data_IF_380401757599
#
_entry.id   IF_380401757599
#
_cell.length_a   1.000
_cell.length_b   1.000
_cell.length_c   1.000
_cell.angle_alpha   90.00
_cell.angle_beta   90.00
_cell.angle_gamma   90.00
#
_symmetry.space_group_name_H-M   'P 1'
#
loop_
_entity.id
_entity.type
_entity.pdbx_description
1 polymer ?
#
# COMPACT_ATOMS: atom_id res chain seq x y z
N UNK A 1 8.94 -41.64 14.00
CA UNK A 1 9.28 -41.66 12.76
C UNK A 1 10.04 -40.19 13.52
N UNK A 2 11.61 -39.40 13.39
CA UNK A 2 12.24 -38.78 13.92
C UNK A 2 11.77 -37.42 13.27
N UNK A 3 11.15 -36.46 13.32
CA UNK A 3 10.87 -35.48 12.72
C UNK A 3 11.88 -35.02 12.59
N UNK A 4 12.35 -34.57 11.66
CA UNK A 4 13.92 -33.85 10.67
C UNK A 4 14.20 -32.71 11.37
N UNK A 5 15.04 -32.04 12.23
CA UNK A 5 14.90 -30.77 12.38
C UNK A 5 14.30 -29.55 11.36
N UNK A 6 13.85 -28.79 11.09
CA UNK A 6 13.73 -27.63 10.02
C UNK A 6 14.87 -27.59 9.96
N UNK A 7 14.90 -26.81 8.14
CA UNK A 7 16.19 -26.84 7.64
C UNK A 7 16.67 -25.43 8.52
N UNK A 8 18.14 -25.08 8.89
CA UNK A 8 18.60 -23.80 8.70
C UNK A 8 18.65 -22.93 7.47
N UNK A 9 18.37 -21.60 7.73
CA UNK A 9 18.22 -20.57 6.76
C UNK A 9 19.57 -20.33 6.80
N UNK A 10 20.07 -19.65 5.96
CA UNK A 10 21.50 -19.39 5.89
C UNK A 10 21.58 -17.77 6.36
N UNK A 11 20.40 -17.00 6.65
CA UNK A 11 20.15 -15.84 7.09
C UNK A 11 19.52 -15.79 8.37
N UNK A 12 19.69 -15.62 9.28
CA UNK A 12 19.36 -15.54 10.79
C UNK A 12 17.92 -15.11 10.90
N UNK A 13 17.90 -13.49 10.85
CA UNK A 13 17.29 -12.99 11.17
C UNK A 13 15.25 -13.44 10.02
N UNK A 14 15.84 -14.40 8.72
CA UNK A 14 15.10 -15.17 7.58
C UNK A 14 14.42 -16.26 8.50
N UNK A 15 15.11 -16.74 9.44
CA UNK A 15 14.99 -18.57 9.92
C UNK A 15 13.28 -18.45 10.44
N UNK A 16 12.98 -17.54 10.81
CA UNK A 16 11.38 -16.96 11.61
C UNK A 16 10.25 -17.18 10.75
N UNK A 17 10.51 -16.66 9.70
CA UNK A 17 9.61 -15.51 8.20
C UNK A 17 9.30 -17.22 7.73
N UNK A 18 10.14 -18.08 7.18
CA UNK A 18 10.83 -19.28 6.39
C UNK A 18 10.10 -20.26 7.49
N UNK A 19 10.51 -20.42 8.67
CA UNK A 19 9.57 -21.62 9.72
C UNK A 19 7.87 -21.88 9.39
N UNK A 20 7.58 -20.42 9.33
CA UNK A 20 6.03 -20.14 9.33
C UNK A 20 5.32 -20.48 7.96
N UNK A 21 6.19 -20.14 6.86
CA UNK A 21 5.81 -20.55 5.48
C UNK A 21 5.96 -21.97 5.20
N UNK A 22 6.80 -22.78 5.44
CA UNK A 22 7.16 -24.04 5.73
C UNK A 22 5.87 -24.80 6.16
N UNK A 23 5.46 -24.13 7.42
CA UNK A 23 4.28 -24.79 8.36
C UNK A 23 2.96 -24.38 7.89
N UNK A 24 2.76 -23.09 6.85
CA UNK A 24 1.41 -23.04 6.68
C UNK A 24 1.43 -23.80 4.78
N UNK A 25 2.20 -24.09 4.47
CA UNK A 25 2.72 -25.02 2.92
C UNK A 25 1.67 -26.39 3.48
N UNK A 26 2.55 -26.82 4.70
CA UNK A 26 2.26 -28.53 5.26
C UNK A 26 0.63 -28.87 5.47
N UNK A 27 -0.14 -27.50 5.69
CA UNK A 27 -1.50 -27.40 6.58
C UNK A 27 -2.04 -27.76 5.37
N UNK A 28 -2.24 -27.69 3.98
CA UNK A 28 -3.22 -27.14 2.92
C UNK A 28 -3.04 -25.89 2.94
N UNK A 29 -3.46 -25.67 1.20
CA UNK A 29 -4.09 -23.74 1.08
C UNK A 29 -5.21 -23.49 2.45
N UNK A 30 -4.73 -22.25 2.70
CA UNK A 30 -5.40 -21.33 3.89
C UNK A 30 -6.24 -20.82 2.66
N UNK A 31 -7.74 -21.14 2.83
CA UNK A 31 -8.69 -20.10 1.29
C UNK A 31 -8.69 -18.92 2.10
N UNK A 32 -7.97 -18.48 2.92
CA UNK A 32 -8.03 -17.05 3.67
C UNK A 32 -6.83 -16.50 2.89
N UNK A 33 -6.04 -16.93 2.61
CA UNK A 33 -4.76 -16.14 1.47
C UNK A 33 -5.21 -16.68 0.20
N UNK A 34 -6.27 -16.25 -0.21
CA UNK A 34 -6.29 -15.54 -1.67
C UNK A 34 -5.61 -14.77 -1.51
N UNK A 35 -4.09 -15.14 -2.77
CA UNK A 35 -3.43 -14.07 -3.13
C UNK A 35 -4.52 -12.18 -3.96
N UNK A 36 -3.88 -11.61 -3.61
CA UNK A 36 -4.47 -10.46 -4.06
C UNK A 36 -4.66 -10.54 -5.56
N UNK A 37 -5.99 -10.69 -6.12
CA UNK A 37 -6.44 -11.62 -7.23
C UNK A 37 -5.98 -10.22 -8.30
N UNK A 38 -4.72 -10.66 -9.27
CA UNK A 38 -4.01 -9.76 -10.08
C UNK A 38 -5.09 -9.38 -11.31
N UNK A 39 -5.63 -10.58 -11.29
CA UNK A 39 -7.14 -10.15 -12.24
C UNK A 39 -8.42 -8.83 -12.32
N UNK A 40 -7.63 -8.23 -10.88
CA UNK A 40 -9.08 -7.14 -10.35
C UNK A 40 -8.43 -5.87 -10.74
N UNK A 41 -9.28 -5.01 -11.75
CA UNK A 41 -9.11 -3.72 -12.36
C UNK A 41 -9.03 -3.02 -11.53
N UNK A 42 -7.72 -2.07 -11.61
CA UNK A 42 -6.77 -0.91 -10.30
C UNK A 42 -8.49 -0.02 -10.44
N UNK A 43 -9.10 0.70 -11.42
CA UNK A 43 -10.32 1.21 -11.45
C UNK A 43 -11.21 0.58 -9.59
N UNK A 44 -11.69 -0.34 -9.97
CA UNK A 44 -12.39 -1.70 -9.09
C UNK A 44 -12.02 -1.63 -7.58
N UNK A 45 -10.53 -1.90 -8.08
CA UNK A 45 -9.68 -1.43 -6.30
C UNK A 45 -10.23 -0.11 -5.63
N UNK A 46 -9.64 0.64 -6.58
CA UNK A 46 -9.88 2.55 -5.94
C UNK A 46 -11.38 2.43 -5.51
N UNK A 47 -12.54 2.24 -6.45
CA UNK A 47 -13.66 2.17 -6.11
C UNK A 47 -14.12 1.32 -4.66
N UNK A 48 -13.27 0.67 -4.59
CA UNK A 48 -13.64 -0.47 -3.31
C UNK A 48 -13.30 0.67 -1.73
N UNK A 49 -11.78 0.60 -2.55
CA UNK A 49 -11.39 1.36 -1.44
C UNK A 49 -12.39 2.93 -0.77
N UNK A 50 -13.03 3.44 -1.68
CA UNK A 50 -13.75 4.85 -1.92
C UNK A 50 -15.55 4.12 -1.34
N UNK A 51 -15.94 3.31 -1.66
CA UNK A 51 -17.21 2.54 -1.15
C UNK A 51 -17.63 1.85 0.03
N UNK A 52 -16.49 0.66 0.95
CA UNK A 52 -16.51 0.47 1.90
C UNK A 52 -15.36 0.30 2.81
N UNK A 53 -15.91 0.87 3.85
CA UNK A 53 -15.40 1.00 5.21
C UNK A 53 -14.29 -0.14 5.45
N UNK A 54 -14.23 -1.02 5.78
CA UNK A 54 -13.65 -2.13 6.46
C UNK A 54 -12.76 -3.01 4.70
N UNK A 55 -12.66 -2.02 3.70
CA UNK A 55 -11.94 -2.71 2.72
C UNK A 55 -10.63 -2.43 2.68
N UNK A 56 -9.39 -3.38 3.00
CA UNK A 56 -8.29 -3.67 3.01
C UNK A 56 -7.54 -4.76 2.18
N UNK A 57 -7.52 -4.61 1.03
CA UNK A 57 -6.74 -5.79 0.12
C UNK A 57 -4.90 -5.68 0.60
N UNK A 58 -4.30 -4.59 1.33
CA UNK A 58 -3.18 -5.00 1.59
C UNK A 58 -2.29 -6.21 2.57
N UNK A 59 -1.42 -6.26 2.56
CA UNK A 59 -0.45 -6.95 3.39
C UNK A 59 -0.71 -6.68 4.73
N UNK A 60 -0.09 -5.55 4.94
CA UNK A 60 -0.32 -5.08 6.59
C UNK A 60 -1.61 -5.22 7.16
N UNK A 61 -2.98 -4.85 6.10
CA UNK A 61 -4.64 -5.24 7.06
C UNK A 61 -4.23 -6.80 7.07
N UNK A 62 -4.31 -7.50 5.90
CA UNK A 62 -4.41 -9.38 6.19
C UNK A 62 -3.62 -9.53 7.47
N UNK A 63 -2.51 -9.16 7.31
CA UNK A 63 -1.57 -9.54 8.59
C UNK A 63 -2.34 -9.35 10.00
N UNK A 64 -2.57 -8.28 10.22
CA UNK A 64 -2.73 -7.40 11.22
C UNK A 64 -4.21 -8.04 11.79
N UNK A 65 -4.78 -8.61 10.45
CA UNK A 65 -6.39 -9.26 11.11
C UNK A 65 -5.77 -10.86 11.47
N UNK A 66 -4.73 -11.33 11.10
CA UNK A 66 -4.25 -13.07 11.01
C UNK A 66 -3.56 -13.28 12.71
N UNK A 67 -4.45 -13.51 13.52
CA UNK A 67 -3.69 -13.58 14.75
C UNK A 67 -2.77 -14.85 15.05
N UNK A 68 -2.72 -15.70 14.06
CA UNK A 68 -1.87 -16.85 13.96
C UNK A 68 0.01 -16.31 12.97
N UNK A 69 -0.36 -15.11 12.31
CA UNK A 69 0.66 -14.63 11.74
C UNK A 69 1.74 -13.99 12.51
N UNK A 70 2.67 -14.52 12.61
CA UNK A 70 4.05 -13.67 13.02
C UNK A 70 4.30 -12.36 12.29
N UNK A 71 4.79 -13.08 11.47
CA UNK A 71 5.89 -12.23 10.24
C UNK A 71 4.73 -12.01 9.23
N UNK A 72 5.56 -10.64 8.37
CA UNK A 72 4.89 -9.90 7.61
C UNK A 72 4.88 -11.02 5.95
N UNK A 73 4.30 -10.59 5.11
CA UNK A 73 3.50 -11.88 3.71
C UNK A 73 5.11 -11.58 3.23
N UNK A 74 5.64 -10.29 2.63
CA UNK A 74 6.63 -10.46 1.98
C UNK A 74 8.07 -10.26 2.98
N UNK A 75 8.06 -10.46 4.31
CA UNK A 75 9.31 -11.06 4.60
C UNK A 75 9.34 -12.26 4.45
N UNK A 76 8.46 -13.44 4.31
CA UNK A 76 8.10 -14.61 4.42
C UNK A 76 8.66 -15.52 2.80
N UNK A 77 7.85 -14.61 1.96
CA UNK A 77 8.10 -14.99 0.26
C UNK A 77 9.96 -14.91 0.42
N UNK A 78 10.34 -13.18 0.76
CA UNK A 78 11.96 -12.89 0.38
C UNK A 78 12.92 -13.96 0.89
N UNK A 79 11.93 -14.81 2.21
CA UNK A 79 12.95 -15.42 2.90
C UNK A 79 12.73 -16.89 2.05
N UNK A 80 11.90 -17.59 1.31
CA UNK A 80 11.57 -18.46 0.91
C UNK A 80 12.84 -18.11 -0.34
N UNK A 81 12.88 -17.04 -1.31
CA UNK A 81 13.70 -16.51 -1.95
C UNK A 81 14.90 -16.91 -1.80
N UNK A 82 15.66 -16.01 -0.68
CA UNK A 82 16.81 -16.33 -0.40
C UNK A 82 17.34 -17.69 0.32
N UNK A 83 16.07 -18.86 0.27
CA UNK A 83 16.58 -20.16 0.83
C UNK A 83 17.01 -21.14 -0.85
N UNK A 84 15.70 -20.75 -1.46
CA UNK A 84 16.14 -21.42 -2.88
C UNK A 84 17.06 -20.57 -3.47
N UNK A 85 17.99 -19.92 -3.62
CA UNK A 85 18.67 -19.49 -4.11
C UNK A 85 20.05 -19.55 -3.08
N UNK A 86 19.95 -20.37 -1.81
CA UNK A 86 20.76 -21.18 -1.07
C UNK A 86 20.55 -22.89 -1.71
N UNK A 87 19.69 -23.01 -2.07
CA UNK A 87 20.01 -24.54 -2.17
C UNK A 87 20.83 -24.37 -3.54
N UNK A 88 20.20 -23.77 -4.44
CA UNK A 88 21.13 -24.13 -5.84
C UNK A 88 22.49 -23.22 -5.58
N UNK A 89 22.56 -22.41 -4.74
CA UNK A 89 23.94 -21.97 -4.70
C UNK A 89 25.03 -23.60 -3.95
N UNK A 90 24.41 -23.63 -2.49
CA UNK A 90 25.36 -25.29 -2.42
C UNK A 90 24.90 -26.70 -2.76
N UNK A 91 24.44 -26.46 -3.93
CA UNK A 91 23.47 -27.88 -4.84
C UNK A 91 23.07 -29.06 -3.69
N UNK A 92 22.19 -28.66 -2.86
CA UNK A 92 21.50 -28.69 -1.72
C UNK A 92 19.94 -29.35 -2.37
N UNK A 93 19.85 -29.04 -3.37
CA UNK A 93 18.61 -29.28 -3.85
C UNK A 93 18.45 -30.59 -4.78
N UNK A 94 17.09 -31.31 -4.62
CA UNK A 94 16.94 -32.34 -4.88
C UNK A 94 16.36 -32.28 -6.80
N UNK A 95 16.23 -31.28 -6.79
CA UNK A 95 16.15 -31.34 -8.47
C UNK A 95 15.91 -29.30 -8.85
N UNK A 96 16.46 -28.80 -9.49
CA UNK A 96 16.93 -27.52 -9.63
C UNK A 96 15.79 -26.82 -10.56
N UNK A 97 15.20 -27.65 -11.42
CA UNK A 97 14.08 -27.41 -12.18
C UNK A 97 13.06 -27.02 -11.52
N UNK A 98 12.59 -27.66 -10.08
CA UNK A 98 11.56 -27.68 -9.09
C UNK A 98 11.64 -26.45 -8.11
N UNK A 99 12.85 -26.10 -7.67
CA UNK A 99 13.60 -24.95 -7.21
C UNK A 99 13.68 -23.91 -7.97
N UNK A 100 14.04 -24.25 -9.19
CA UNK A 100 13.40 -22.14 -10.37
C UNK A 100 12.16 -22.05 -10.33
N UNK A 101 10.97 -23.38 -10.50
CA UNK A 101 9.93 -23.33 -10.36
C UNK A 101 9.09 -22.43 -9.39
N UNK A 102 9.29 -22.78 -8.22
CA UNK A 102 9.19 -22.33 -7.17
C UNK A 102 9.46 -20.32 -6.69
N UNK A 103 11.13 -20.13 -7.52
CA UNK A 103 11.62 -19.23 -7.25
C UNK A 103 10.62 -18.57 -8.03
N UNK A 104 10.47 -18.58 -9.24
CA UNK A 104 9.84 -17.69 -10.28
C UNK A 104 8.43 -17.35 -9.78
N UNK A 105 7.68 -18.41 -9.35
CA UNK A 105 6.27 -17.67 -8.12
C UNK A 105 6.27 -16.99 -7.27
N UNK A 106 7.26 -16.96 -6.62
CA UNK A 106 7.61 -15.65 -5.57
C UNK A 106 8.02 -14.79 -6.00
N UNK A 107 9.03 -14.49 -7.44
CA UNK A 107 9.60 -13.46 -7.67
C UNK A 107 8.33 -13.22 -8.35
N UNK A 108 7.36 -13.66 -9.12
CA UNK A 108 6.10 -12.87 -9.82
C UNK A 108 4.96 -12.38 -8.67
N UNK A 109 4.91 -12.96 -7.31
CA UNK A 109 4.71 -12.49 -5.83
C UNK A 109 5.13 -11.16 -5.70
N UNK A 110 5.90 -11.03 -5.94
CA UNK A 110 6.80 -9.66 -5.49
C UNK A 110 6.36 -8.48 -6.25
N UNK A 111 6.98 -8.60 -7.59
CA UNK A 111 6.38 -8.17 -8.84
C UNK A 111 4.98 -7.63 -9.42
N UNK A 112 4.09 -8.70 -8.67
CA UNK A 112 2.56 -8.52 -8.56
C UNK A 112 2.44 -7.45 -7.76
N UNK A 113 2.73 -7.25 -6.65
CA UNK A 113 2.82 -6.75 -5.19
C UNK A 113 3.05 -5.14 -5.46
N UNK A 114 4.18 -5.14 -6.14
CA UNK A 114 5.04 -3.50 -6.69
C UNK A 114 4.23 -3.13 -7.71
N UNK A 115 3.83 -3.69 -8.70
CA UNK A 115 2.67 -2.91 -10.03
C UNK A 115 1.48 -2.79 -9.78
N UNK A 116 1.07 -3.27 -8.41
CA UNK A 116 -0.60 -3.35 -7.75
C UNK A 116 -0.59 -2.13 -7.19
N UNK A 117 0.32 -2.09 -6.25
CA UNK A 117 0.54 -0.72 -5.42
C UNK A 117 0.93 0.25 -5.99
N UNK A 118 1.46 0.25 -7.23
CA UNK A 118 2.04 1.13 -8.01
C UNK A 118 1.10 1.93 -8.68
N UNK A 119 0.26 0.93 -9.25
CA UNK A 119 -1.33 1.39 -9.77
C UNK A 119 -2.35 2.15 -8.79
N UNK A 120 -2.25 1.86 -7.89
CA UNK A 120 -3.35 2.55 -6.31
C UNK A 120 -2.90 3.42 -6.29
N UNK A 121 -1.18 3.85 -6.03
CA UNK A 121 -0.97 4.99 -5.67
C UNK A 121 -1.18 6.03 -7.08
N UNK A 122 -1.05 5.80 -7.72
CA UNK A 122 -1.50 6.48 -9.23
C UNK A 122 -2.59 6.69 -9.35
N UNK A 123 -3.58 5.99 -9.33
CA UNK A 123 -4.57 6.36 -9.11
C UNK A 123 -5.42 7.31 -8.29
N UNK A 124 -4.89 6.67 -7.01
CA UNK A 124 -5.50 7.75 -5.79
C UNK A 124 -4.81 9.34 -5.97
N UNK A 125 -3.70 9.37 -6.25
CA UNK A 125 -2.76 10.53 -6.58
C UNK A 125 -4.03 11.44 -7.82
N UNK A 126 -4.09 10.82 -8.82
CA UNK A 126 -4.78 11.53 -9.74
C UNK A 126 -6.05 12.08 -9.19
N UNK A 127 -6.95 11.32 -8.42
CA UNK A 127 -8.33 11.33 -8.20
C UNK A 127 -8.03 12.53 -6.98
N UNK A 128 -6.96 12.51 -6.39
CA UNK A 128 -6.93 13.60 -5.00
C UNK A 128 -6.39 14.52 -6.04
N UNK A 129 -5.45 15.08 -6.86
CA UNK A 129 -5.21 15.92 -7.58
C UNK A 129 -6.63 16.45 -7.98
N UNK A 130 -7.43 15.97 -9.15
CA UNK A 130 -8.35 16.65 -9.62
C UNK A 130 -9.39 17.23 -8.90
N UNK A 131 -9.50 16.51 -7.02
CA UNK A 131 -10.12 16.97 -6.48
C UNK A 131 -9.62 18.69 -5.94
N UNK A 132 -8.21 18.23 -5.57
CA UNK A 132 -7.57 19.73 -5.43
C UNK A 132 -8.18 20.97 -6.44
N UNK A 133 -8.02 20.36 -7.64
CA UNK A 133 -8.59 21.41 -8.77
C UNK A 133 -9.61 22.05 -8.58
N UNK A 134 -10.76 21.06 -8.71
CA UNK A 134 -11.70 21.68 -8.52
C UNK A 134 -12.27 22.82 -7.37
N UNK A 135 -11.43 22.04 -6.46
CA UNK A 135 -11.78 22.67 -4.74
C UNK A 135 -11.25 24.26 -4.67
N UNK A 136 -9.97 24.13 -5.13
CA UNK A 136 -9.42 25.33 -4.91
C UNK A 136 -9.95 26.17 -5.67
N UNK A 137 -11.29 26.46 -6.93
CA UNK A 137 -11.50 26.84 -7.70
C UNK A 137 -12.17 28.45 -7.41
N UNK A 138 -13.38 27.63 -6.10
CA UNK A 138 -14.05 28.55 -5.16
C UNK A 138 -13.28 29.74 -4.37
N UNK A 139 -11.92 29.04 -3.61
CA UNK A 139 -11.05 29.94 -3.01
C UNK A 139 -10.20 31.06 -3.71
N UNK A 140 -10.22 30.83 -5.07
CA UNK A 140 -9.50 32.06 -5.56
C UNK A 140 -10.59 33.10 -6.27
N UNK A 141 -11.65 32.67 -5.99
CA UNK A 141 -12.89 33.63 -5.93
C UNK A 141 -13.67 33.98 -4.79
N UNK A 142 -12.67 34.05 -3.96
CA UNK A 142 -13.85 33.61 -2.25
C UNK A 142 -15.10 35.25 -2.24
N UNK A 143 -14.87 35.95 -3.22
CA UNK A 143 -16.09 36.89 -2.57
C UNK A 143 -17.62 36.11 -3.15
N UNK A 144 -17.46 35.77 -4.51
CA UNK A 144 -18.36 35.53 -5.12
C UNK A 144 -19.14 34.32 -4.53
N UNK A 145 -18.03 33.49 -3.68
CA UNK A 145 -18.25 32.24 -3.22
C UNK A 145 -18.98 32.29 -1.98
N UNK A 146 -18.18 33.60 -1.19
CA UNK A 146 -18.88 34.04 0.07
C UNK A 146 -20.41 34.46 0.05
N UNK A 147 -20.32 35.32 -1.14
CA UNK A 147 -22.14 35.51 -2.01
C UNK A 147 -23.01 34.64 -1.76
N UNK A 148 -22.68 33.47 -2.72
CA UNK A 148 -23.34 32.40 -2.95
C UNK A 148 -23.66 31.72 -1.84
N UNK A 149 -22.61 31.64 -0.55
CA UNK A 149 -23.14 31.09 0.55
C UNK A 149 -24.43 31.59 1.38
N UNK A 150 -24.63 32.65 0.89
CA UNK A 150 -25.35 33.17 1.92
C UNK A 150 -27.18 32.45 1.55
N UNK A 151 -27.04 32.09 0.22
CA UNK A 151 -28.15 30.18 -0.07
C UNK A 151 -28.58 29.22 0.39
N UNK A 152 -29.19 29.05 1.14
CA UNK A 152 -29.33 27.85 2.22
C UNK A 152 -29.18 26.79 1.37
N UNK A 153 -29.74 26.55 0.17
CA UNK A 153 -29.75 25.29 -0.44
C UNK A 153 -28.17 24.88 -0.80
N UNK A 154 -27.50 25.76 -1.25
CA UNK A 154 -26.19 26.05 -1.98
C UNK A 154 -25.16 26.05 -0.83
N UNK A 155 -25.53 25.96 0.46
CA UNK A 155 -24.85 25.81 1.92
C UNK A 155 -24.66 24.82 1.64
N UNK A 156 -25.91 24.40 1.93
CA UNK A 156 -26.39 22.71 2.37
C UNK A 156 -25.77 22.02 1.41
N UNK A 157 -25.33 21.75 0.19
CA UNK A 157 -24.45 21.35 -0.96
C UNK A 157 -22.96 21.41 -0.32
N UNK A 158 -22.54 22.60 0.08
CA UNK A 158 -21.45 22.37 0.17
C UNK A 158 -20.81 21.42 1.39
N UNK A 159 -22.15 21.62 2.74
CA UNK A 159 -21.36 21.01 3.73
C UNK A 159 -21.55 19.40 3.59
N UNK A 160 -22.84 19.07 2.61
CA UNK A 160 -22.75 17.20 2.36
C UNK A 160 -21.75 16.94 1.21
N UNK A 161 -20.96 17.94 0.51
CA UNK A 161 -20.39 17.80 -0.67
C UNK A 161 -18.67 17.57 0.29
N UNK A 162 -18.45 18.07 1.61
CA UNK A 162 -16.91 18.37 2.23
C UNK A 162 -17.38 17.59 2.89
N UNK A 163 -18.15 16.87 3.96
CA UNK A 163 -18.48 15.24 4.25
C UNK A 163 -17.77 14.21 3.48
N UNK A 164 -18.81 14.30 2.70
CA UNK A 164 -18.07 12.99 1.75
C UNK A 164 -16.39 13.39 1.08
N UNK A 165 -15.86 14.45 1.15
CA UNK A 165 -14.30 14.43 0.44
C UNK A 165 -13.85 14.29 1.68
N UNK A 166 -14.09 14.61 2.66
CA UNK A 166 -13.51 14.23 4.00
C UNK A 166 -13.69 12.72 4.28
N UNK A 167 -14.38 11.63 3.86
CA UNK A 167 -14.70 10.13 4.16
C UNK A 167 -13.87 9.99 3.45
N UNK A 168 -13.18 10.55 1.83
CA UNK A 168 -12.54 9.95 0.71
C UNK A 168 -11.00 10.02 1.13
N UNK A 169 -10.86 11.46 1.73
CA UNK A 169 -9.17 11.47 2.71
C UNK A 169 -8.98 10.31 3.53
N UNK A 170 -9.77 10.13 4.67
CA UNK A 170 -9.92 9.06 5.63
C UNK A 170 -9.68 7.93 5.32
N UNK A 171 -10.78 7.39 3.88
CA UNK A 171 -10.14 6.03 3.08
C UNK A 171 -9.10 6.27 2.52
N UNK A 172 -8.58 7.19 1.60
CA UNK A 172 -7.49 6.95 0.76
C UNK A 172 -5.91 7.06 2.05
N UNK A 173 -5.95 7.89 2.92
CA UNK A 173 -5.14 7.97 4.02
C UNK A 173 -5.03 6.79 4.70
N UNK A 174 -5.59 6.17 4.89
CA UNK A 174 -5.93 4.40 5.89
C UNK A 174 -5.20 3.25 4.43
N UNK A 175 -5.99 3.54 3.45
CA UNK A 175 -4.93 2.94 2.60
C UNK A 175 -3.33 2.94 2.20
N UNK A 176 -3.38 3.89 2.42
CA UNK A 176 -2.09 4.37 1.97
C UNK A 176 -1.25 4.28 2.84
N UNK A 177 -1.44 4.64 4.01
CA UNK A 177 -0.77 4.21 5.39
C UNK A 177 -0.05 2.96 5.19
N UNK A 178 -1.54 1.69 5.14
CA UNK A 178 -0.87 0.25 5.24
C UNK A 178 0.02 0.18 4.19
N UNK A 179 -0.50 0.62 3.34
CA UNK A 179 0.60 0.07 2.15
C UNK A 179 1.46 0.40 1.92
N UNK A 180 2.44 1.73 2.79
CA UNK A 180 3.33 2.55 3.17
C UNK A 180 3.93 1.40 4.40
N UNK A 181 3.10 0.79 5.11
CA UNK A 181 3.93 -0.18 5.96
C UNK A 181 4.63 -1.71 5.31
N UNK A 182 3.57 -1.84 4.61
CA UNK A 182 4.06 -3.01 3.70
C UNK A 182 5.38 -2.46 2.46
N UNK A 183 5.45 -1.49 2.00
CA UNK A 183 6.39 -1.24 1.31
C UNK A 183 7.53 -0.87 2.30
N UNK A 184 7.90 -0.41 3.64
CA UNK A 184 9.11 -0.43 4.46
C UNK A 184 9.14 -2.11 5.10
N UNK A 185 8.60 -2.99 5.24
CA UNK A 185 8.84 -4.66 5.67
C UNK A 185 9.26 -4.61 3.48
N UNK A 186 8.86 -4.33 3.26
CA UNK A 186 9.74 -4.78 1.18
C UNK A 186 11.08 -4.60 1.55
N UNK A 187 11.32 -3.46 2.26
CA UNK A 187 13.02 -2.73 1.63
C UNK A 187 13.53 -3.78 2.49
N UNK A 188 12.87 -4.05 3.93
CA UNK A 188 13.69 -4.26 4.98
C UNK A 188 14.19 -5.77 4.70
N UNK A 189 13.55 -6.82 4.05
CA UNK A 189 13.86 -8.09 3.40
C UNK A 189 14.40 -8.18 2.04
N UNK A 190 14.18 -7.16 1.51
CA UNK A 190 15.38 -6.99 0.06
C UNK A 190 16.61 -7.06 0.51
N UNK A 191 16.67 -5.65 1.23
CA UNK A 191 18.20 -5.46 1.82
C UNK A 191 18.96 -6.33 2.51
N UNK A 192 18.35 -7.56 2.95
CA UNK A 192 19.19 -8.43 3.94
C UNK A 192 19.08 -9.61 2.88
N UNK A 193 18.25 -9.65 1.69
CA UNK A 193 18.57 -10.54 0.50
C UNK A 193 19.77 -10.03 -0.52
N UNK A 194 19.48 -9.00 -0.17
CA UNK A 194 20.48 -7.96 -1.29
C UNK A 194 22.43 -8.64 -0.79
N UNK A 195 22.11 -8.06 0.70
CA UNK A 195 23.04 -8.72 1.67
C UNK A 195 23.42 -10.38 1.59
N UNK A 196 22.62 -11.13 1.57
CA UNK A 196 23.52 -12.42 1.24
C UNK A 196 23.66 -12.75 -0.16
N UNK A 197 22.96 -12.05 -1.21
CA UNK A 197 23.79 -12.41 -2.29
C UNK A 197 24.59 -11.72 -2.63
N UNK A 198 25.29 -10.99 -1.90
CA UNK A 198 26.47 -10.56 -2.16
C UNK A 198 27.86 -11.57 -1.07
N UNK A 199 27.01 -11.96 0.07
CA UNK A 199 27.87 -12.47 0.48
C UNK A 199 28.32 -14.07 -0.27
N UNK A 200 27.45 -14.64 -1.15
CA UNK A 200 27.92 -15.42 -1.88
C UNK A 200 28.48 -15.25 -3.05
N UNK A 201 28.59 -14.26 -3.50
CA UNK A 201 29.32 -13.63 -4.68
C UNK A 201 30.83 -14.19 -4.61
N UNK A 202 31.25 -14.90 -5.66
CA UNK A 202 32.55 -15.46 -6.05
C UNK A 202 32.47 -16.87 -5.75
N UNK A 203 31.84 -17.54 -5.01
CA UNK A 203 31.51 -19.03 -4.96
C UNK A 203 31.74 -19.42 -6.89
N UNK A 204 32.09 -19.21 -8.02
CA UNK A 204 31.84 -19.87 -8.95
C UNK A 204 32.78 -20.41 -9.40
N UNK A 205 33.06 -21.86 -9.75
CA UNK A 205 34.21 -23.00 -9.61
C UNK A 205 33.61 -22.81 -11.52
N UNK A 206 34.69 -23.09 -12.53
CA UNK A 206 34.50 -23.36 -13.54
C UNK A 206 33.21 -24.47 -14.09
N UNK A 207 32.41 -24.35 -14.81
CA UNK A 207 31.51 -25.35 -14.91
C UNK A 207 29.91 -24.60 -14.63
N UNK A 208 29.92 -23.83 -13.86
CA UNK A 208 28.76 -22.78 -13.26
C UNK A 208 27.91 -21.39 -14.16
N UNK A 209 27.66 -22.27 -15.14
CA UNK A 209 27.44 -20.59 -16.44
C UNK A 209 26.13 -20.26 -16.08
N UNK A 210 25.20 -21.72 -15.40
CA UNK A 210 23.72 -21.51 -15.60
C UNK A 210 23.35 -21.14 -14.04
N UNK A 211 24.20 -21.10 -13.38
CA UNK A 211 24.20 -20.58 -11.70
C UNK A 211 24.51 -19.40 -11.67
N UNK A 212 25.84 -18.77 -12.74
CA UNK A 212 25.85 -17.50 -13.24
C UNK A 212 24.41 -16.69 -13.64
N UNK A 213 23.71 -16.87 -14.34
CA UNK A 213 22.75 -16.43 -15.21
C UNK A 213 21.76 -16.32 -14.41
N UNK A 214 21.18 -17.38 -13.19
CA UNK A 214 20.64 -17.53 -11.99
C UNK A 214 20.67 -16.22 -11.07
N UNK A 215 22.50 -16.20 -10.63
CA UNK A 215 22.44 -15.40 -9.51
C UNK A 215 22.75 -13.60 -9.90
N UNK A 216 22.99 -13.82 -11.21
CA UNK A 216 22.73 -12.17 -12.26
C UNK A 216 21.30 -11.83 -12.17
N UNK A 217 20.43 -12.80 -12.49
CA UNK A 217 18.71 -12.17 -12.36
C UNK A 217 18.30 -11.86 -11.07
N UNK A 218 18.72 -12.61 -10.01
CA UNK A 218 18.17 -12.83 -8.66
C UNK A 218 18.98 -11.12 -8.02
N UNK A 219 20.29 -10.62 -8.39
CA UNK A 219 20.91 -9.81 -8.44
C UNK A 219 20.05 -8.71 -9.07
N UNK A 220 19.44 -8.41 -10.15
CA UNK A 220 18.77 -7.64 -10.76
C UNK A 220 17.57 -7.40 -10.36
N UNK A 221 16.88 -8.42 -10.41
CA UNK A 221 15.54 -8.61 -9.22
C UNK A 221 15.48 -7.64 -8.19
N UNK A 222 16.34 -8.21 -6.99
CA UNK A 222 16.83 -7.42 -5.53
C UNK A 222 16.39 -6.22 -5.64
N UNK A 223 17.86 -5.11 -6.78
CA UNK A 223 18.37 -3.73 -7.19
C UNK A 223 16.82 -3.58 -7.81
N UNK A 224 16.18 -3.75 -8.42
CA UNK A 224 14.68 -3.22 -9.22
C UNK A 224 13.96 -3.79 -8.37
N UNK A 225 13.56 -4.18 -7.39
CA UNK A 225 12.89 -4.59 -6.20
C UNK A 225 13.02 -3.21 -5.20
N UNK A 226 14.09 -3.34 -4.73
CA UNK A 226 14.51 -2.03 -3.81
C UNK A 226 14.42 -0.83 -4.26
N UNK A 227 14.67 -0.66 -5.45
CA UNK A 227 14.17 0.91 -6.01
C UNK A 227 12.81 0.68 -6.61
N UNK A 228 11.96 -0.23 -7.16
CA UNK A 228 10.43 0.24 -6.59
C UNK A 228 9.98 0.52 -5.32
N UNK A 229 10.10 0.18 -4.62
CA UNK A 229 9.88 0.35 -3.12
C UNK A 229 10.11 1.28 -2.88
N UNK A 230 11.52 2.18 -3.40
CA UNK A 230 11.72 3.64 -2.76
C UNK A 230 10.86 4.55 -3.25
N UNK A 231 10.42 4.24 -4.67
CA UNK A 231 10.15 5.05 -5.64
C UNK A 231 8.31 4.62 -5.12
N UNK A 232 7.94 3.39 -4.57
CA UNK A 232 6.40 3.58 -3.60
C UNK A 232 6.57 4.66 -2.55
N UNK A 233 7.44 4.21 -1.74
CA UNK A 233 7.91 5.15 -0.01
C UNK A 233 7.58 6.67 -0.86
N UNK A 234 8.09 7.32 -1.88
CA UNK A 234 7.97 8.58 -2.69
C UNK A 234 6.55 9.00 -2.62
N UNK A 235 6.02 8.15 -3.63
CA UNK A 235 4.64 8.13 -3.80
C UNK A 235 3.64 8.58 -3.08
N UNK A 236 3.83 7.42 -2.03
CA UNK A 236 2.79 7.12 -1.12
C UNK A 236 3.05 9.04 0.06
N UNK A 237 4.62 9.05 0.39
CA UNK A 237 4.80 10.39 0.55
C UNK A 237 3.96 11.40 0.44
N UNK A 238 4.06 11.62 -1.11
CA UNK A 238 3.51 12.81 -2.12
C UNK A 238 2.25 12.32 -2.07
N UNK A 239 1.47 11.65 -1.65
CA UNK A 239 0.02 11.00 -1.81
C UNK A 239 -0.71 11.79 -0.33
N UNK A 240 0.47 11.61 0.52
CA UNK A 240 0.25 12.05 2.13
C UNK A 240 -0.04 13.58 2.15
N UNK A 241 1.01 14.05 1.59
CA UNK A 241 1.24 15.81 1.30
C UNK A 241 -0.04 16.52 0.73
N UNK A 242 -0.77 15.50 -0.59
CA UNK A 242 -1.64 15.84 -1.11
C UNK A 242 -3.04 15.78 -0.40
N UNK A 243 -3.31 14.47 0.24
CA UNK A 243 -4.33 15.11 1.17
C UNK A 243 -4.62 15.66 2.23
N UNK A 244 -3.68 16.26 3.09
CA UNK A 244 -3.33 16.87 3.72
C UNK A 244 -3.80 18.58 2.93
N UNK A 245 -3.52 18.63 1.95
CA UNK A 245 -3.94 20.05 1.19
C UNK A 245 -5.15 20.31 0.76
N UNK A 246 -5.79 18.65 0.67
CA UNK A 246 -7.43 18.77 0.60
C UNK A 246 -7.85 18.92 1.97
N UNK A 247 -7.26 18.48 2.78
CA UNK A 247 -8.35 18.61 4.05
C UNK A 247 -8.23 20.20 4.43
N UNK A 248 -7.17 20.74 4.50
CA UNK A 248 -7.28 22.24 4.81
C UNK A 248 -7.94 23.00 3.73
N UNK A 249 -8.26 22.59 2.59
CA UNK A 249 -9.35 23.21 1.47
C UNK A 249 -10.89 23.12 1.88
N UNK A 250 -10.72 21.61 2.30
CA UNK A 250 -12.26 21.28 2.48
C UNK A 250 -12.64 22.16 4.12
N UNK A 251 -11.82 22.40 4.62
CA UNK A 251 -12.03 22.58 6.43
C UNK A 251 -11.88 24.33 6.07
N UNK A 252 -11.30 24.93 5.33
CA UNK A 252 -11.97 26.67 4.98
C UNK A 252 -13.01 27.03 4.45
N UNK A 253 -13.65 26.08 3.36
CA UNK A 253 -14.72 25.99 2.98
C UNK A 253 -15.50 25.54 3.76
N UNK A 254 -15.48 24.93 4.72
CA UNK A 254 -16.48 24.45 5.99
C UNK A 254 -16.71 25.60 6.82
N UNK A 255 -15.57 26.51 7.34
CA UNK A 255 -15.49 27.51 7.98
C UNK A 255 -16.15 28.15 7.73
N UNK A 256 -16.24 28.42 6.47
CA UNK A 256 -16.87 29.84 5.54
C UNK A 256 -18.64 29.51 5.46
N UNK A 257 -18.58 28.60 5.06
CA UNK A 257 -19.91 27.89 5.18
C UNK A 257 -20.92 28.01 6.63
N UNK A 258 -19.87 28.22 7.42
CA UNK A 258 -20.23 27.89 9.37
C UNK A 258 -20.59 29.40 9.50
N UNK A 259 -20.11 29.87 8.41
CA UNK A 259 -19.62 32.10 9.19
C UNK A 259 -21.29 32.31 8.45
N UNK A 260 -21.27 32.12 6.71
CA UNK A 260 -22.44 32.31 6.41
C UNK A 260 -23.82 31.77 7.03
N UNK A 261 -23.95 30.55 7.72
CA UNK A 261 -24.68 30.01 8.45
C UNK A 261 -25.33 31.15 9.55
N UNK A 262 -23.99 31.29 10.36
CA UNK A 262 -24.23 32.34 11.58
C UNK A 262 -24.97 33.61 11.08
N UNK A 263 -24.45 34.84 10.11
CA UNK A 263 -24.53 35.47 9.64
C UNK A 263 -26.43 35.21 9.42
N UNK A 264 -26.69 34.20 8.84
CA UNK A 264 -28.16 34.35 8.44
C UNK A 264 -29.09 34.45 9.55
N UNK A 265 -28.64 33.71 10.92
CA UNK A 265 -29.43 33.38 12.10
C UNK A 265 -29.27 34.84 12.68
N UNK A 266 -28.57 35.54 12.49
CA UNK A 266 -28.05 36.77 13.21
C UNK A 266 -29.40 37.91 12.39
N UNK A 267 -29.53 37.93 10.73
CA UNK A 267 -30.30 38.66 10.43
C UNK A 267 -31.48 38.33 10.62
N UNK A 268 -32.10 36.87 10.63
CA UNK A 268 -33.25 36.39 10.93
C UNK A 268 -33.65 37.24 12.37
N UNK A 269 -33.39 36.87 13.00
CA UNK A 269 -33.31 37.47 15.11
C UNK A 269 -33.47 39.03 14.93
N UNK A 270 -32.71 39.88 14.12
CA UNK A 270 -32.81 41.03 13.97
C UNK A 270 -34.44 41.33 13.63
N UNK A 271 -34.58 40.88 12.25
CA UNK A 271 -36.17 41.29 11.56
C UNK A 271 -36.97 40.92 12.76
N UNK A 272 -37.22 40.00 13.12
CA UNK A 272 -38.62 39.54 14.24
C UNK A 272 -38.62 40.31 15.56
N UNK A 273 -37.48 40.59 15.80
CA UNK A 273 -37.07 42.15 16.81
C UNK A 273 -37.67 43.05 16.15
N UNK A 274 -37.26 43.81 14.88
CA UNK A 274 -37.93 44.78 14.42
C UNK A 274 -39.61 44.87 14.06
N UNK A 275 -39.69 43.84 13.36
CA UNK A 275 -41.47 43.39 12.83
C UNK A 275 -42.34 43.89 14.82
N UNK A 276 -41.97 43.42 15.74
CA UNK A 276 -42.57 43.67 17.11
C UNK A 276 -42.29 44.65 17.98
N UNK A 277 -42.07 45.95 17.30
CA UNK A 277 -42.13 47.09 18.07
C UNK A 277 -43.04 48.16 17.02
#
# INVERSE_FOLDING_TARGET
>A
MTLSAPPIHPVACMQGPFDESMAESTQGPDDSAKSVKETEDPKLRRQKVLEDEEYSSSYNAQWRHNPKSKYHPLWKIIAQICFGIHLMHQRLAKSDDEVLKILQLHVDEIDTFLRTTTQDFDLAMEDIKERLSYLKLPLEHVNIFDTMLDDRQFRASIVDGNEKIERIIERTARAMNDSLVDVEKGIEATTELSAYLENIRGGFAEGQEEWTSIYTAMRGNAEGWYRCFRSLQVKGNSLGVALVQLGSIVNEMSKRAGVASRRSIVRTHINCRCISS
#
